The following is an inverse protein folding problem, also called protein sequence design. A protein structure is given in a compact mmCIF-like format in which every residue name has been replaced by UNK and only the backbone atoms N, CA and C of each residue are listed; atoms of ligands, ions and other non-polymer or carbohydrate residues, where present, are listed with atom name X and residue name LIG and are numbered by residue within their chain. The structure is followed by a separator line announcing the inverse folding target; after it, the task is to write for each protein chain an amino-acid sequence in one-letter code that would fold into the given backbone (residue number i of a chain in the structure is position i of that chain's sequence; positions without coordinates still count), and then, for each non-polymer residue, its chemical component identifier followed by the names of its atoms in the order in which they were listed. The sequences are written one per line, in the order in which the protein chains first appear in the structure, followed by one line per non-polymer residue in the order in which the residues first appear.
data_IF_386231049450
#
_entry.id   IF_386231049450
#
_cell.length_a   1.000
_cell.length_b   1.000
_cell.length_c   1.000
_cell.angle_alpha   90.00
_cell.angle_beta   90.00
_cell.angle_gamma   90.00
#
_symmetry.space_group_name_H-M   'P 1'
#
loop_
_entity.id
_entity.type
_entity.pdbx_description
1 polymer ?
#
# COMPACT_ATOMS: atom_id res chain seq x y z
N UNK A 1 -14.90 -5.44 -8.14
CA UNK A 1 -14.74 -6.07 -6.98
C UNK A 1 -13.06 -7.15 -7.16
N UNK A 2 -12.56 -7.79 -8.49
CA UNK A 2 -11.66 -8.10 -8.80
C UNK A 2 -10.40 -7.60 -8.72
N UNK A 3 -10.75 -6.07 -9.18
CA UNK A 3 -9.56 -5.13 -9.33
C UNK A 3 -8.45 -4.83 -8.05
N UNK A 4 -9.76 -4.60 -6.90
CA UNK A 4 -9.43 -4.62 -5.69
C UNK A 4 -8.58 -5.42 -4.57
N UNK A 5 -9.37 -6.95 -5.33
CA UNK A 5 -8.99 -7.74 -4.29
C UNK A 5 -7.44 -8.78 -5.14
N UNK A 6 -7.22 -8.25 -6.46
CA UNK A 6 -5.71 -8.23 -6.73
C UNK A 6 -4.93 -8.01 -6.11
N UNK A 7 -4.90 -6.58 -5.19
CA UNK A 7 -3.92 -5.64 -4.93
C UNK A 7 -3.28 -6.14 -3.42
N UNK A 8 -2.17 -5.87 -3.10
CA UNK A 8 -1.39 -6.07 -1.92
C UNK A 8 -2.68 -5.69 -0.53
N UNK A 9 -2.95 -6.16 0.40
CA UNK A 9 -3.91 -6.42 1.39
C UNK A 9 -3.38 -5.53 2.73
N UNK A 10 -1.84 -5.08 2.80
CA UNK A 10 -1.59 -4.29 3.40
C UNK A 10 -1.02 -2.87 3.14
N UNK A 11 -1.15 -2.71 1.69
CA UNK A 11 -1.18 -1.56 0.63
C UNK A 11 -2.26 -0.85 0.55
N UNK A 12 -3.49 -1.64 0.26
CA UNK A 12 -4.71 -1.09 0.16
C UNK A 12 -5.47 -0.51 1.63
N UNK A 13 -4.92 -1.31 2.76
CA UNK A 13 -5.55 -0.68 4.36
C UNK A 13 -4.85 0.31 5.12
N UNK A 14 -3.40 0.62 3.97
CA UNK A 14 -2.37 2.15 4.46
C UNK A 14 -3.27 3.23 3.75
N UNK A 15 -3.81 2.64 1.95
CA UNK A 15 -4.03 3.69 1.50
C UNK A 15 -5.50 4.21 1.79
N UNK A 16 -6.45 3.10 2.58
CA UNK A 16 -7.55 3.61 3.12
C UNK A 16 -7.24 4.68 4.33
N UNK A 17 -6.51 4.43 5.22
CA UNK A 17 -6.02 5.18 6.59
C UNK A 17 -5.03 6.53 6.00
N UNK A 18 -4.67 6.58 5.04
CA UNK A 18 -3.97 7.99 4.63
C UNK A 18 -5.13 8.49 3.81
N UNK A 19 -6.31 8.19 3.20
CA UNK A 19 -7.35 8.65 2.49
C UNK A 19 -7.77 9.94 4.36
N UNK A 20 -8.37 9.08 4.99
CA UNK A 20 -8.79 9.40 6.62
C UNK A 20 -8.23 10.52 6.95
N UNK A 21 -7.02 10.53 6.84
CA UNK A 21 -6.04 11.51 6.86
C UNK A 21 -6.05 13.17 6.19
N UNK A 22 -5.38 12.52 4.95
CA UNK A 22 -5.93 13.73 3.57
C UNK A 22 -6.90 14.62 3.53
N UNK A 23 -8.27 13.86 3.96
CA UNK A 23 -9.33 14.05 4.06
C UNK A 23 -9.70 15.55 5.28
N UNK A 24 -8.87 15.51 6.12
CA UNK A 24 -8.93 15.79 7.47
C UNK A 24 -7.68 17.05 8.41
N UNK A 25 -6.56 16.55 7.57
CA UNK A 25 -5.07 17.25 8.02
C UNK A 25 -4.76 18.23 7.11
N UNK A 26 -3.71 18.89 7.59
CA UNK A 26 -3.07 20.23 6.94
C UNK A 26 -2.12 19.21 5.51
N UNK A 27 -1.60 19.54 4.92
CA UNK A 27 -0.56 18.97 3.61
C UNK A 27 0.51 18.97 4.05
N UNK A 28 1.37 20.07 4.99
CA UNK A 28 2.67 19.28 6.10
C UNK A 28 2.27 17.92 6.65
N UNK A 29 0.89 17.78 7.59
CA UNK A 29 0.78 16.90 8.41
C UNK A 29 0.62 15.40 7.59
N UNK A 30 -0.11 15.28 6.27
CA UNK A 30 -0.22 14.97 5.25
C UNK A 30 1.00 14.24 4.90
N UNK A 31 1.65 14.39 4.42
CA UNK A 31 2.74 14.37 3.65
C UNK A 31 3.99 13.67 4.67
N UNK A 32 3.86 13.91 5.96
CA UNK A 32 4.31 13.03 7.00
C UNK A 32 3.90 12.06 6.93
N UNK A 33 2.55 12.04 7.24
CA UNK A 33 1.68 10.63 7.27
C UNK A 33 2.03 9.85 6.01
N UNK A 34 1.79 10.12 5.08
CA UNK A 34 2.23 9.68 3.46
C UNK A 34 3.64 8.81 3.48
N UNK A 35 4.92 9.45 4.01
CA UNK A 35 5.63 8.74 4.21
C UNK A 35 6.30 7.78 5.56
N UNK A 36 5.18 8.04 6.47
CA UNK A 36 5.18 7.02 7.35
C UNK A 36 4.55 5.80 7.30
N UNK A 37 3.35 5.63 6.26
CA UNK A 37 2.64 4.61 5.73
C UNK A 37 3.37 3.69 4.73
N UNK A 38 4.14 4.61 4.12
CA UNK A 38 5.30 4.39 2.60
C UNK A 38 6.10 3.26 3.50
N UNK A 39 6.89 4.20 4.50
CA UNK A 39 8.06 3.34 5.58
C UNK A 39 7.60 1.79 6.10
N UNK A 40 6.22 1.79 6.33
CA UNK A 40 5.60 0.87 7.21
C UNK A 40 5.64 -0.40 6.21
N UNK A 41 5.20 -0.15 4.55
CA UNK A 41 5.33 -1.26 3.84
C UNK A 41 6.34 -1.40 2.91
N UNK A 42 7.48 -0.54 2.76
CA UNK A 42 8.67 -1.46 1.75
C UNK A 42 9.56 -2.04 2.44
N UNK A 43 9.76 -2.90 2.04
CA UNK A 43 10.50 -4.23 2.35
C UNK A 43 9.81 -5.75 2.82
N UNK A 44 8.31 -4.70 3.25
CA UNK A 44 7.49 -6.41 3.60
C UNK A 44 6.98 -7.24 2.90
N UNK A 45 6.59 -7.95 3.62
CA UNK A 45 6.17 -9.38 2.72
C UNK A 45 5.36 -9.18 1.33
N UNK A 46 4.21 -8.62 1.52
CA UNK A 46 3.32 -8.12 0.28
C UNK A 46 4.06 -6.86 -0.82
N UNK A 47 4.72 -6.18 -0.50
CA UNK A 47 5.27 -5.44 -0.99
C UNK A 47 6.32 -6.18 -2.23
N UNK A 48 7.52 -7.11 -1.50
CA UNK A 48 8.97 -8.07 -1.67
C UNK A 48 7.21 -9.14 -2.98
N UNK A 49 6.23 -9.75 -2.73
CA UNK A 49 5.42 -10.37 -3.52
C UNK A 49 4.86 -9.23 -4.62
N UNK A 50 4.46 -8.87 -4.60
CA UNK A 50 4.24 -7.81 -5.54
C UNK A 50 5.19 -7.84 -6.88
N UNK A 51 6.33 -6.72 -6.29
CA UNK A 51 7.74 -6.55 -7.14
C UNK A 51 8.24 -8.01 -7.65
N UNK A 52 7.82 -9.19 -7.06
CA UNK A 52 8.53 -10.35 -7.47
C UNK A 52 7.66 -11.36 -8.05
N UNK A 53 6.28 -10.92 -8.11
CA UNK A 53 5.68 -11.64 -8.96
C UNK A 53 5.72 -10.86 -10.72
N UNK A 54 5.40 -9.35 -10.71
CA UNK A 54 5.50 -8.24 -11.35
C UNK A 54 6.69 -8.90 -12.22
N UNK A 55 7.96 -9.11 -11.75
CA UNK A 55 9.08 -9.55 -12.73
C UNK A 55 9.07 -10.68 -13.44
N UNK A 56 8.40 -11.91 -12.43
CA UNK A 56 8.08 -13.30 -12.78
C UNK A 56 6.87 -12.99 -13.97
N UNK A 57 6.08 -12.03 -14.34
CA UNK A 57 4.85 -11.90 -15.16
C UNK A 57 3.79 -12.94 -14.55
N UNK A 58 3.86 -12.71 -13.33
CA UNK A 58 2.67 -13.78 -12.98
C UNK A 58 1.63 -13.24 -11.77
N UNK A 59 0.29 -13.17 -11.63
CA UNK A 59 -0.22 -12.66 -10.23
C UNK A 59 0.22 -12.67 -8.91
N UNK A 60 -0.06 -12.06 -8.32
CA UNK A 60 0.79 -11.52 -6.55
C UNK A 60 -0.46 -12.81 -6.12
N UNK A 61 0.45 -13.54 -5.16
CA UNK A 61 -0.27 -14.16 -3.89
C UNK A 61 -0.05 -13.63 -2.20
N UNK A 62 -1.01 -13.09 -2.08
CA UNK A 62 -0.63 -12.95 -0.30
C UNK A 62 -1.31 -14.07 0.45
N UNK A 63 -0.91 -13.50 1.87
CA UNK A 63 -1.29 -14.22 2.97
C UNK A 63 -2.30 -13.73 3.98
#
# INVERSE_FOLDING_TARGET
AEEIAGRSPSAIRAAKRLIEVAEAAPRDAVLLAESREQAALIGKPDQMEVIAAQMQGRAPVFK
#
